data_IF_299310586168
#
_entry.id   IF_299310586168
#
_cell.length_a   1.000
_cell.length_b   1.000
_cell.length_c   1.000
_cell.angle_alpha   90.00
_cell.angle_beta   90.00
_cell.angle_gamma   90.00
#
_symmetry.space_group_name_H-M   'P 1'
#
loop_
_entity.id
_entity.type
_entity.pdbx_description
1 polymer ?
#
# COMPACT_ATOMS: atom_id res chain seq x y z
N UNK A 1 0.44 1.13 -11.79
CA UNK A 1 -0.21 1.59 -12.95
C UNK A 1 -1.78 1.11 -13.34
N UNK A 2 -2.54 1.58 -12.46
CA UNK A 2 -3.92 1.16 -12.55
C UNK A 2 -4.73 1.85 -13.96
N UNK A 3 -4.16 2.65 -14.31
CA UNK A 3 -5.00 3.58 -15.59
C UNK A 3 -3.59 3.31 -17.40
N UNK A 4 -4.44 2.87 -18.07
CA UNK A 4 -3.46 2.71 -19.39
C UNK A 4 -4.18 3.34 -20.50
N UNK A 5 -3.55 4.00 -21.10
CA UNK A 5 -4.54 4.32 -22.46
C UNK A 5 -6.10 5.40 -21.94
N UNK A 6 -5.56 5.53 -20.73
CA UNK A 6 -7.51 6.07 -20.25
C UNK A 6 -8.14 5.28 -19.62
N UNK A 7 -7.96 3.56 -19.95
CA UNK A 7 -8.80 2.72 -19.06
C UNK A 7 -8.24 2.52 -17.61
N UNK A 8 -9.15 1.77 -16.98
CA UNK A 8 -8.66 1.29 -15.84
C UNK A 8 -8.17 -0.65 -15.85
N UNK A 9 -7.41 -0.54 -14.70
CA UNK A 9 -6.50 -2.09 -14.60
C UNK A 9 -6.23 -2.49 -13.49
N UNK A 10 -6.08 -3.49 -13.18
CA UNK A 10 -5.40 -4.04 -12.18
C UNK A 10 -7.18 -4.44 -11.24
N UNK A 11 -5.98 -4.94 -10.03
CA UNK A 11 -7.02 -5.04 -8.48
C UNK A 11 -8.19 -4.37 -8.47
N UNK A 12 -8.03 -3.22 -8.31
CA UNK A 12 -9.21 -2.56 -7.94
C UNK A 12 -9.75 -1.71 -9.12
N UNK A 13 -9.84 -1.90 -10.30
CA UNK A 13 -10.34 -0.96 -11.54
C UNK A 13 -11.98 -0.63 -11.24
N UNK A 14 -12.66 -1.54 -10.36
CA UNK A 14 -13.90 -1.43 -10.46
C UNK A 14 -14.03 -0.67 -9.46
N UNK A 15 -13.24 0.25 -8.94
CA UNK A 15 -13.64 1.02 -7.74
C UNK A 15 -12.60 2.58 -8.32
N UNK A 16 -11.87 2.18 -9.04
CA UNK A 16 -11.31 3.83 -9.71
C UNK A 16 -12.27 4.84 -10.47
N UNK A 17 -12.57 5.71 -10.44
CA UNK A 17 -13.08 6.79 -11.28
C UNK A 17 -12.12 7.29 -12.99
N UNK A 18 -12.42 8.12 -13.78
CA UNK A 18 -11.98 8.90 -14.50
C UNK A 18 -11.19 9.86 -14.06
N UNK A 19 -9.80 9.93 -14.96
CA UNK A 19 -9.11 11.05 -14.19
C UNK A 19 -9.23 12.14 -14.63
N UNK A 20 -10.22 12.47 -15.63
CA UNK A 20 -11.07 13.64 -15.57
C UNK A 20 -11.78 13.63 -14.28
N UNK A 21 -12.61 13.13 -13.62
CA UNK A 21 -13.28 13.75 -12.50
C UNK A 21 -12.56 13.23 -10.67
N UNK A 22 -11.45 12.92 -11.15
CA UNK A 22 -10.39 13.11 -9.86
C UNK A 22 -10.57 14.37 -8.85
N UNK A 23 -10.54 15.95 -9.94
CA UNK A 23 -10.53 17.23 -9.30
C UNK A 23 -12.07 17.64 -8.60
N UNK A 24 -13.19 17.16 -9.65
CA UNK A 24 -14.39 17.12 -8.91
C UNK A 24 -14.36 16.45 -7.84
N UNK A 25 -13.98 15.06 -7.77
CA UNK A 25 -14.06 14.51 -6.22
C UNK A 25 -13.17 14.85 -5.38
N UNK A 26 -12.14 15.30 -5.44
CA UNK A 26 -11.46 16.41 -4.70
C UNK A 26 -11.92 17.95 -3.71
N UNK A 27 -12.43 18.33 -4.52
CA UNK A 27 -13.43 19.83 -4.23
C UNK A 27 -14.41 18.79 -2.99
N UNK A 28 -15.14 17.71 -3.55
CA UNK A 28 -16.23 17.48 -2.96
C UNK A 28 -15.86 16.29 -1.68
N UNK A 29 -14.29 16.29 -1.22
CA UNK A 29 -14.05 15.22 -0.42
C UNK A 29 -13.08 16.23 0.41
N UNK A 30 -12.97 17.29 0.36
CA UNK A 30 -12.08 18.49 0.32
C UNK A 30 -12.06 18.64 1.93
N UNK A 31 -12.74 19.24 2.91
CA UNK A 31 -13.01 19.29 4.22
C UNK A 31 -13.26 18.34 4.90
N UNK A 32 -13.72 17.11 4.45
CA UNK A 32 -13.22 15.60 5.11
C UNK A 32 -11.92 15.02 5.38
N UNK A 33 -11.41 15.41 4.21
CA UNK A 33 -9.50 14.99 3.91
C UNK A 33 -8.88 15.93 5.18
N UNK A 34 -9.19 17.10 4.69
CA UNK A 34 -8.75 17.91 5.58
C UNK A 34 -8.89 17.91 7.26
N UNK A 35 -9.94 17.83 7.43
CA UNK A 35 -10.18 17.04 9.04
C UNK A 35 -9.48 16.08 9.64
N UNK A 36 -9.59 15.01 8.59
CA UNK A 36 -8.83 13.55 8.75
C UNK A 36 -7.34 13.83 8.68
N UNK A 37 -6.73 14.61 7.98
CA UNK A 37 -5.04 14.86 8.39
C UNK A 37 -5.15 14.97 9.37
N UNK A 38 -6.02 16.84 9.85
CA UNK A 38 -5.47 17.40 10.78
C UNK A 38 -6.13 16.27 12.09
N UNK A 39 -6.60 15.52 12.09
CA UNK A 39 -7.04 14.54 13.54
C UNK A 39 -5.66 13.28 13.59
N UNK A 40 -5.51 13.27 12.40
CA UNK A 40 -3.85 12.02 12.10
C UNK A 40 -2.95 12.89 12.55
N UNK A 41 -2.73 14.28 12.55
CA UNK A 41 -1.74 15.20 12.98
C UNK A 41 -1.60 15.57 14.09
N UNK A 42 -2.99 15.82 15.01
CA UNK A 42 -2.71 15.83 16.10
C UNK A 42 -2.95 14.14 16.99
N UNK A 43 -2.82 13.34 16.85
CA UNK A 43 -2.92 12.02 17.32
C UNK A 43 -4.16 11.87 17.57
N UNK A 44 -5.48 12.55 17.14
CA UNK A 44 -6.73 12.20 17.75
C UNK A 44 -6.97 10.65 17.25
N UNK A 45 -6.69 10.40 16.09
CA UNK A 45 -6.66 8.91 15.39
C UNK A 45 -5.51 8.11 15.19
N UNK A 46 -5.66 7.27 15.41
CA UNK A 46 -4.12 6.11 14.84
C UNK A 46 -4.07 6.25 13.85
N UNK A 47 -3.02 5.46 13.13
CA UNK A 47 -2.82 5.32 11.87
C UNK A 47 -3.92 4.42 11.20
N UNK A 48 -4.22 3.16 12.00
CA UNK A 48 -5.11 2.39 11.48
C UNK A 48 -6.92 3.28 11.06
N UNK A 49 -6.66 3.92 12.12
CA UNK A 49 -8.10 4.53 12.27
C UNK A 49 -8.51 5.52 11.00
N UNK A 50 -7.48 6.21 11.02
CA UNK A 50 -7.13 7.25 9.68
C UNK A 50 -7.32 6.85 8.55
N UNK A 51 -6.48 5.35 8.26
CA UNK A 51 -6.83 4.30 7.21
C UNK A 51 -7.97 4.08 6.42
N UNK A 52 -8.69 3.54 7.60
CA UNK A 52 -10.51 2.75 7.55
C UNK A 52 -11.05 4.14 7.31
N UNK A 53 -11.20 5.05 7.65
CA UNK A 53 -12.19 6.22 7.65
C UNK A 53 -11.52 6.65 6.24
N UNK A 54 -10.64 7.07 6.04
CA UNK A 54 -10.19 7.82 4.28
C UNK A 54 -10.75 6.55 3.15
N UNK A 55 -10.55 5.05 4.07
CA UNK A 55 -11.21 4.45 2.52
C UNK A 55 -12.53 4.46 2.77
N UNK A 56 -13.41 4.51 4.01
CA UNK A 56 -14.69 4.89 3.67
C UNK A 56 -15.12 6.01 3.07
N UNK A 57 -14.44 7.04 2.98
CA UNK A 57 -14.79 8.71 2.43
C UNK A 57 -15.01 8.64 0.95
N UNK A 58 -13.23 7.51 0.46
CA UNK A 58 -13.96 7.61 -1.04
C UNK A 58 -14.87 6.04 -1.49
N UNK A 59 -15.02 5.43 -0.83
CA UNK A 59 -15.89 4.20 -0.80
C UNK A 59 -17.72 4.72 -1.42
N UNK A 60 -17.48 5.16 -0.44
CA UNK A 60 -19.21 5.61 -0.30
C UNK A 60 -19.47 7.05 -1.10
N UNK A 61 -18.60 7.59 -1.63
CA UNK A 61 -18.62 8.71 -2.79
C UNK A 61 -18.82 8.26 -4.58
N UNK A 62 -17.85 6.87 -4.19
CA UNK A 62 -17.84 6.41 -5.36
C UNK A 62 -18.72 5.23 -5.41
N UNK A 63 -19.07 4.46 -5.03
CA UNK A 63 -19.97 3.41 -4.88
C UNK A 63 -21.25 3.84 -4.06
N UNK A 64 -21.29 4.68 -3.14
CA UNK A 64 -22.86 4.60 -2.28
C UNK A 64 -23.15 3.35 -1.78
N UNK A 65 -24.19 3.09 -2.05
CA UNK A 65 -24.94 1.94 -1.23
C UNK A 65 -24.45 0.30 -1.93
N UNK A 66 -23.61 0.60 -3.14
CA UNK A 66 -22.60 -0.61 -3.21
C UNK A 66 -21.69 -0.92 -2.96
N UNK A 67 -20.88 0.31 -1.99
CA UNK A 67 -19.37 0.09 -1.52
C UNK A 67 -19.61 -1.59 -0.93
N UNK A 68 -20.55 -1.63 -0.02
CA UNK A 68 -20.71 -3.21 0.69
C UNK A 68 -21.04 -4.32 -0.31
N UNK A 69 -20.61 -5.47 0.00
CA UNK A 69 -21.08 -6.87 -0.61
C UNK A 69 -22.47 -7.10 0.11
N UNK A 70 -24.19 -6.74 -0.20
CA UNK A 70 -24.97 -7.58 0.33
C UNK A 70 -24.99 -8.54 0.80
N UNK A 71 -25.39 -8.67 2.56
CA UNK A 71 -25.17 -9.87 3.15
C UNK A 71 -26.35 -9.89 3.62
N UNK A 72 -27.49 -9.44 3.12
CA UNK A 72 -28.97 -9.52 4.08
C UNK A 72 -29.35 -8.89 4.75
N UNK A 73 -27.82 -8.65 5.74
CA UNK A 73 -28.38 -7.79 7.41
C UNK A 73 -27.89 -6.85 6.66
N UNK A 74 -28.26 -5.85 7.88
CA UNK A 74 -27.95 -4.19 8.26
C UNK A 74 -26.45 -4.70 8.18
N UNK A 75 -25.62 -3.12 7.76
CA UNK A 75 -24.38 -2.87 8.24
C UNK A 75 -23.98 -2.58 8.83
N UNK A 76 -23.20 -2.99 10.09
CA UNK A 76 -22.56 -2.86 11.12
C UNK A 76 -21.90 -1.30 11.71
N UNK A 77 -22.29 -0.97 12.72
CA UNK A 77 -21.44 0.52 13.39
C UNK A 77 -20.79 0.56 12.72
N UNK A 78 -19.90 1.45 11.93
CA UNK A 78 -18.22 1.98 11.68
C UNK A 78 -17.42 1.98 12.76
N UNK A 79 -18.07 2.58 13.37
CA UNK A 79 -17.40 3.18 14.69
C UNK A 79 -16.67 1.75 15.35
N UNK A 80 -17.81 0.76 15.22
CA UNK A 80 -16.62 -0.40 15.90
C UNK A 80 -15.85 -1.56 14.78
N UNK A 81 -14.73 -0.49 14.00
CA UNK A 81 -14.15 -1.16 13.04
C UNK A 81 -14.09 -2.63 13.31
N UNK A 82 -13.67 -3.54 14.21
CA UNK A 82 -13.28 -4.67 14.13
C UNK A 82 -14.77 -5.67 14.16
N UNK A 83 -15.72 -5.37 14.58
CA UNK A 83 -17.03 -6.15 13.97
C UNK A 83 -17.53 -5.52 12.65
N UNK A 84 -17.19 -4.29 12.23
CA UNK A 84 -17.21 -4.04 10.73
C UNK A 84 -16.58 -4.99 9.96
N UNK A 85 -15.19 -4.87 10.34
CA UNK A 85 -14.67 -5.46 9.04
C UNK A 85 -14.32 -6.61 9.02
N UNK A 86 -15.15 -7.35 10.05
CA UNK A 86 -15.30 -8.57 10.37
C UNK A 86 -16.58 -9.20 9.12
N UNK A 87 -17.70 -8.76 9.53
CA UNK A 87 -19.00 -8.35 9.21
C UNK A 87 -19.30 -8.23 7.61
N UNK A 88 -18.19 -7.75 7.27
CA UNK A 88 -18.46 -6.24 5.67
C UNK A 88 -16.97 -7.16 4.86
N UNK A 89 -17.44 -7.36 3.76
CA UNK A 89 -16.78 -7.42 2.37
C UNK A 89 -16.95 -6.29 1.49
N UNK A 90 -15.69 -5.77 1.17
CA UNK A 90 -15.89 -4.61 -0.20
C UNK A 90 -15.72 -4.74 -1.23
N UNK A 91 -16.54 -4.08 -2.10
CA UNK A 91 -17.46 -4.01 -3.46
C UNK A 91 -16.01 -4.15 -4.21
N UNK A 92 -15.55 -5.14 -5.34
CA UNK A 92 -14.80 -4.28 -5.87
C UNK A 92 -12.83 -4.35 -5.91
N UNK A 93 -12.75 -4.97 -4.53
CA UNK A 93 -11.30 -4.76 -3.48
C UNK A 93 -11.43 -6.18 -3.55
N UNK A 94 -10.14 -6.68 -3.31
CA UNK A 94 -9.71 -7.99 -2.62
C UNK A 94 -9.32 -7.88 -1.24
N UNK A 95 -9.77 -9.10 -0.91
CA UNK A 95 -9.92 -9.02 0.92
C UNK A 95 -8.73 -9.10 1.82
N UNK A 96 -7.43 -8.84 0.76
CA UNK A 96 -6.25 -8.64 1.05
C UNK A 96 -6.16 -6.74 2.34
N UNK A 97 -6.76 -5.58 1.36
CA UNK A 97 -6.88 -5.06 2.42
C UNK A 97 -7.65 -4.79 3.87
N UNK A 98 -8.93 -5.41 3.61
CA UNK A 98 -9.61 -5.55 4.65
C UNK A 98 -9.04 -6.26 5.61
N UNK A 99 -8.01 -7.30 5.67
CA UNK A 99 -7.53 -8.02 6.48
C UNK A 99 -6.64 -7.83 6.97
N UNK A 100 -5.41 -6.78 6.29
CA UNK A 100 -4.62 -5.63 6.66
C UNK A 100 -4.86 -4.54 7.60
N UNK A 101 -5.86 -4.15 7.26
CA UNK A 101 -6.92 -3.24 8.74
C UNK A 101 -7.20 -3.98 9.36
N UNK A 102 -7.76 -5.07 9.75
CA UNK A 102 -7.77 -5.77 10.43
C UNK A 102 -7.18 -6.36 11.59
N UNK A 103 -6.13 -7.23 10.78
CA UNK A 103 -5.30 -7.06 12.10
C UNK A 103 -4.09 -6.06 12.86
N UNK A 104 -3.87 -5.17 11.40
CA UNK A 104 -3.34 -3.87 12.05
C UNK A 104 -4.30 -3.34 13.27
N UNK A 105 -5.35 -3.43 13.07
CA UNK A 105 -6.37 -2.84 14.35
C UNK A 105 -6.23 -3.92 15.79
N UNK A 106 -5.61 -5.10 15.50
CA UNK A 106 -5.64 -5.86 16.31
C UNK A 106 -4.12 -5.88 17.19
N UNK A 107 -3.58 -4.87 16.84
CA UNK A 107 -1.90 -4.89 16.80
C UNK A 107 -1.01 -6.22 16.47
N UNK A 108 -1.63 -7.14 15.95
CA UNK A 108 -1.32 -8.37 15.49
C UNK A 108 0.28 -7.99 14.17
N UNK A 109 -0.11 -7.07 13.20
CA UNK A 109 0.60 -6.42 12.25
C UNK A 109 0.76 -5.08 12.40
N UNK A 110 2.56 -5.23 12.31
CA UNK A 110 3.33 -3.90 12.39
C UNK A 110 2.83 -3.07 11.16
N UNK A 111 2.16 -1.90 10.99
CA UNK A 111 1.89 -1.35 9.72
C UNK A 111 2.04 0.32 10.49
N UNK A 112 3.15 1.23 9.97
CA UNK A 112 2.79 2.56 9.91
C UNK A 112 2.11 3.43 9.24
N UNK A 113 1.13 4.22 9.25
CA UNK A 113 0.64 5.44 8.35
C UNK A 113 2.06 6.53 8.45
N UNK A 114 2.32 6.89 7.16
CA UNK A 114 3.62 7.87 7.14
C UNK A 114 2.33 8.96 5.75
N UNK A 115 3.08 10.23 5.86
CA UNK A 115 2.47 11.34 5.52
C UNK A 115 3.39 11.96 4.19
N UNK A 116 4.31 10.98 4.26
CA UNK A 116 4.96 11.32 3.00
C UNK A 116 5.36 9.93 1.94
N UNK A 117 5.92 10.13 0.84
CA UNK A 117 6.72 8.88 0.18
C UNK A 117 7.86 8.06 0.25
N UNK A 118 7.80 7.45 1.07
CA UNK A 118 9.31 6.48 1.29
C UNK A 118 9.99 6.01 0.24
N UNK A 119 11.62 6.52 0.22
CA UNK A 119 12.17 6.12 -0.32
C UNK A 119 12.30 4.50 -0.58
N UNK A 120 12.85 3.68 -1.57
CA UNK A 120 13.13 2.45 -1.78
C UNK A 120 13.93 1.83 -0.32
N UNK A 121 15.06 2.55 0.21
CA UNK A 121 16.36 2.52 1.23
C UNK A 121 14.70 2.94 2.22
N UNK A 122 14.18 3.54 2.81
CA UNK A 122 13.58 3.62 3.67
C UNK A 122 12.19 2.51 3.87
N UNK A 123 11.56 2.18 2.65
CA UNK A 123 10.72 1.07 3.28
C UNK A 123 11.64 -0.41 3.37
N UNK A 124 13.02 -0.42 2.43
CA UNK A 124 13.41 -1.81 3.09
C UNK A 124 14.32 -1.90 4.47
N UNK A 125 14.58 -0.65 5.28
CA UNK A 125 14.57 -0.32 6.69
C UNK A 125 13.61 -0.82 7.39
N UNK A 126 12.19 -0.53 6.77
CA UNK A 126 11.10 -0.70 7.54
C UNK A 126 10.92 -2.03 7.84
N UNK A 127 11.07 -2.72 6.40
CA UNK A 127 11.07 -4.65 6.30
C UNK A 127 12.09 -5.08 6.93
N UNK A 128 12.83 -4.51 7.24
CA UNK A 128 14.01 -4.83 7.87
C UNK A 128 14.17 -5.06 9.11
N UNK A 129 12.83 -4.39 10.01
CA UNK A 129 12.76 -4.30 10.98
C UNK A 129 11.16 -4.91 11.23
N UNK A 130 10.90 -5.34 10.43
CA UNK A 130 9.79 -6.27 10.42
C UNK A 130 8.50 -5.15 10.81
N UNK A 131 8.36 -4.58 10.35
CA UNK A 131 7.01 -3.35 10.14
C UNK A 131 6.84 -2.89 8.34
N UNK A 132 6.17 -2.74 8.08
CA UNK A 132 5.79 -2.03 6.70
C UNK A 132 5.02 -0.18 6.81
N UNK A 133 5.83 0.39 6.00
CA UNK A 133 5.42 1.39 6.31
C UNK A 133 3.53 1.43 4.71
N UNK A 134 2.76 2.08 4.97
CA UNK A 134 1.76 2.68 4.46
C UNK A 134 1.33 4.20 3.86
N UNK A 135 1.23 4.88 2.90
CA UNK A 135 0.78 6.10 2.58
C UNK A 135 0.10 6.84 2.62
N UNK A 136 -0.65 8.01 3.12
CA UNK A 136 -1.49 8.76 2.38
C UNK A 136 -0.95 10.05 2.06
N UNK A 137 -0.58 9.89 0.60
CA UNK A 137 -0.64 11.16 0.01
C UNK A 137 -1.76 12.18 0.21
N UNK A 138 -1.74 13.35 1.46
CA UNK A 138 -2.60 14.25 1.72
C UNK A 138 -2.74 15.23 0.74
N UNK A 139 -1.38 15.85 0.10
CA UNK A 139 -1.63 16.85 -1.16
C UNK A 139 -2.24 16.08 -2.15
N UNK A 140 -1.78 15.08 -3.05
CA UNK A 140 -2.91 14.62 -4.02
C UNK A 140 -4.12 14.02 -3.48
N UNK A 141 -4.55 13.63 -2.71
CA UNK A 141 -5.71 13.50 -2.14
C UNK A 141 -6.62 14.67 -2.10
N UNK A 142 -5.92 16.02 -1.95
CA UNK A 142 -6.80 17.05 -1.62
C UNK A 142 -6.95 17.84 -2.96
N UNK A 143 -5.62 17.70 -3.82
CA UNK A 143 -5.69 18.52 -4.99
C UNK A 143 -5.77 17.30 -6.07
N UNK A 144 -6.73 16.15 -5.96
CA UNK A 144 -7.39 15.22 -6.94
C UNK A 144 -6.19 14.97 -7.89
N UNK A 145 -4.85 14.96 -7.60
CA UNK A 145 -3.53 14.65 -8.70
C UNK A 145 -3.09 13.13 -8.43
N UNK A 146 -2.04 12.63 -9.53
CA UNK A 146 -1.97 11.57 -9.65
C UNK A 146 -0.92 11.60 -8.73
N UNK A 147 -0.41 10.69 -8.51
CA UNK A 147 1.02 10.05 -7.71
C UNK A 147 1.79 9.03 -8.63
N UNK A 148 2.85 10.23 -8.88
CA UNK A 148 3.48 9.82 -10.14
C UNK A 148 2.96 9.28 -11.84
N UNK A 149 1.76 9.95 -11.27
CA UNK A 149 1.07 9.74 -13.01
C UNK A 149 0.50 8.52 -12.82
N UNK A 150 0.58 7.56 -11.66
CA UNK A 150 -0.02 6.35 -11.60
C UNK A 150 -1.16 5.71 -11.16
N UNK A 151 -1.37 6.61 -10.17
CA UNK A 151 -2.20 6.17 -9.31
C UNK A 151 -2.64 7.22 -8.40
N UNK A 152 -4.83 7.39 -8.10
CA UNK A 152 -5.02 8.37 -7.30
C UNK A 152 -4.84 8.45 -6.09
N UNK A 153 -4.72 9.06 -4.72
CA UNK A 153 -4.63 8.98 -3.65
C UNK A 153 -5.03 7.60 -2.84
N UNK A 154 -6.57 7.54 -3.25
CA UNK A 154 -7.45 6.21 -2.55
C UNK A 154 -6.49 5.24 -3.06
N UNK A 155 -6.61 4.50 -4.43
CA UNK A 155 -5.75 3.32 -4.54
C UNK A 155 -4.22 3.07 -4.41
N UNK A 156 -3.75 4.35 -3.53
CA UNK A 156 -2.18 4.18 -3.56
C UNK A 156 -2.13 3.69 -2.25
N UNK A 157 -3.37 4.23 -1.10
CA UNK A 157 -2.71 3.87 0.21
C UNK A 157 -3.64 2.23 0.05
N UNK A 158 -4.61 1.99 -0.93
CA UNK A 158 -5.05 0.55 -1.23
C UNK A 158 -3.86 -0.50 -1.48
N UNK A 159 -2.81 0.08 -2.45
CA UNK A 159 -2.01 -0.68 -3.34
C UNK A 159 -1.10 -1.38 -1.78
N UNK A 160 -0.65 -0.10 -0.54
CA UNK A 160 0.70 -0.53 0.02
C UNK A 160 0.19 -1.19 1.20
N UNK A 161 -1.67 -1.32 1.02
CA UNK A 161 -2.33 -2.30 2.24
C UNK A 161 -2.32 -3.51 2.12
N UNK A 162 -2.45 -3.87 0.29
CA UNK A 162 -2.23 -5.43 0.11
C UNK A 162 -0.94 -5.46 -0.18
N UNK A 163 0.28 -5.09 0.08
CA UNK A 163 1.47 -5.11 0.00
C UNK A 163 1.90 -5.40 1.70
N UNK A 164 1.09 -4.60 2.38
CA UNK A 164 1.13 -5.15 3.80
C UNK A 164 0.68 -6.50 4.31
N UNK A 165 -0.31 -6.81 3.64
CA UNK A 165 -0.77 -8.44 3.48
C UNK A 165 -0.10 -9.27 3.08
N UNK A 166 0.32 -8.93 1.87
CA UNK A 166 1.77 -10.11 1.64
C UNK A 166 3.20 -9.76 2.37
N UNK A 167 3.28 -9.10 2.92
CA UNK A 167 4.41 -9.08 4.19
C UNK A 167 4.11 -9.93 5.08
N UNK A 168 2.91 -9.80 5.58
CA UNK A 168 2.76 -10.00 6.94
C UNK A 168 1.63 -11.24 6.31
N UNK A 169 1.35 -12.15 5.67
CA UNK A 169 0.51 -13.39 5.80
C UNK A 169 1.38 -14.80 6.03
N UNK A 170 0.70 -15.38 6.44
CA UNK A 170 1.40 -16.85 7.19
C UNK A 170 2.02 -17.61 6.30
N UNK A 171 1.36 -17.54 5.32
CA UNK A 171 2.24 -18.93 3.83
C UNK A 171 3.28 -18.39 3.15
N UNK A 172 3.77 -16.55 3.89
CA UNK A 172 5.07 -15.99 3.10
C UNK A 172 6.07 -16.25 3.85
N UNK A 173 5.99 -17.16 5.36
CA UNK A 173 7.15 -17.07 5.96
C UNK A 173 7.50 -15.44 6.40
N UNK A 174 6.90 -14.67 6.84
CA UNK A 174 7.17 -13.60 7.49
C UNK A 174 8.68 -13.52 7.98
N UNK A 175 9.35 -14.43 9.09
CA UNK A 175 10.75 -13.95 9.71
C UNK A 175 11.71 -14.40 8.60
N UNK A 176 11.59 -15.14 7.71
CA UNK A 176 11.86 -15.48 6.09
C UNK A 176 12.31 -14.16 5.64
N UNK A 177 11.34 -13.49 4.87
CA UNK A 177 11.29 -12.28 4.49
C UNK A 177 11.96 -10.88 5.09
N UNK A 178 11.60 -11.16 6.84
CA UNK A 178 12.82 -9.89 7.24
C UNK A 178 13.95 -10.24 6.87
N UNK A 179 14.56 -11.55 7.63
CA UNK A 179 15.71 -11.54 7.15
C UNK A 179 16.10 -11.37 5.83
N UNK A 180 15.59 -11.96 4.89
CA UNK A 180 15.72 -11.36 3.44
C UNK A 180 16.30 -9.73 2.99
N UNK A 181 15.45 -8.75 3.66
CA UNK A 181 15.33 -7.59 3.68
C UNK A 181 16.03 -7.06 4.23
N UNK A 182 16.92 -7.77 5.49
CA UNK A 182 17.52 -7.43 6.55
C UNK A 182 18.97 -7.59 5.54
N UNK A 183 19.29 -8.54 5.10
CA UNK A 183 20.42 -8.60 4.19
C UNK A 183 20.48 -8.19 3.26
N UNK A 184 19.98 -7.86 2.06
CA UNK A 184 19.65 -6.80 1.30
C UNK A 184 20.15 -5.35 1.73
N UNK A 185 19.33 -4.91 2.67
CA UNK A 185 19.67 -3.81 3.61
C UNK A 185 21.41 -3.61 4.13
N UNK A 186 21.73 -4.28 4.79
CA UNK A 186 23.04 -4.44 5.45
C UNK A 186 24.24 -4.36 3.93
N UNK A 187 23.64 -4.68 2.94
CA UNK A 187 24.80 -5.04 1.64
C UNK A 187 23.78 -3.92 0.62
N UNK A 188 23.47 -2.64 1.21
CA UNK A 188 22.78 -1.91 0.21
C UNK A 188 24.16 -1.05 -0.15
N UNK A 189 24.80 -0.32 0.40
CA UNK A 189 25.75 0.32 -0.18
C UNK A 189 26.61 -0.46 -1.46
N UNK A 190 26.92 -1.53 -1.23
CA UNK A 190 27.58 -2.16 -1.94
C UNK A 190 27.25 -2.22 -3.54
N UNK A 191 25.58 -2.07 -3.39
CA UNK A 191 24.97 -2.04 -4.98
C UNK A 191 25.02 -0.08 -5.23
N UNK A 192 25.70 0.67 -4.48
CA UNK A 192 24.75 2.40 -4.80
C UNK A 192 25.66 2.50 -6.43
N UNK A 193 27.01 1.76 -6.65
CA UNK A 193 27.47 2.08 -8.15
C UNK A 193 26.70 1.64 -9.49
N UNK A 194 26.42 0.32 -8.71
CA UNK A 194 24.96 -0.15 -10.52
C UNK A 194 23.67 0.53 -10.00
N UNK A 195 23.03 0.96 -8.86
CA UNK A 195 22.15 1.94 -8.76
C UNK A 195 22.17 3.28 -9.56
N UNK A 196 23.62 3.46 -9.60
CA UNK A 196 23.58 5.04 -10.62
C UNK A 196 24.34 4.88 -12.09
N UNK A 197 24.64 3.56 -12.45
CA UNK A 197 25.19 3.00 -13.80
C UNK A 197 24.07 2.39 -14.53
N UNK A 198 23.12 1.41 -13.59
CA UNK A 198 22.81 1.00 -14.55
C UNK A 198 20.87 0.98 -14.21
N UNK A 199 20.44 1.93 -15.40
CA UNK A 199 18.77 2.15 -14.99
C UNK A 199 17.92 0.85 -14.60
N UNK A 200 18.03 0.09 -15.52
CA UNK A 200 17.24 -1.14 -15.56
C UNK A 200 17.39 -1.91 -14.19
N UNK A 201 18.71 -2.15 -13.69
CA UNK A 201 19.19 -2.43 -12.05
C UNK A 201 18.37 -2.12 -11.13
N UNK A 202 18.48 -0.34 -11.38
CA UNK A 202 17.74 0.23 -10.48
C UNK A 202 16.31 0.06 -10.46
N UNK A 203 15.84 0.08 -11.46
CA UNK A 203 14.00 0.02 -11.66
C UNK A 203 14.25 -1.59 -10.76
N UNK A 204 14.66 -2.13 -11.03
CA UNK A 204 14.68 -3.90 -10.76
C UNK A 204 14.76 -4.08 -9.31
N UNK A 205 16.00 -2.97 -8.54
CA UNK A 205 16.13 -3.33 -7.80
C UNK A 205 15.09 -2.65 -6.44
N UNK A 206 14.54 -1.36 -6.86
CA UNK A 206 13.69 -0.39 -6.47
C UNK A 206 12.41 -1.35 -6.10
N UNK A 207 11.75 -2.10 -7.21
CA UNK A 207 10.68 -2.86 -7.07
C UNK A 207 11.26 -4.08 -6.32
N UNK A 208 12.01 -4.79 -6.22
CA UNK A 208 12.33 -5.83 -5.08
C UNK A 208 12.02 -5.24 -3.22
N UNK A 209 12.79 -4.10 -3.48
CA UNK A 209 12.68 -3.72 -2.11
C UNK A 209 11.69 -2.55 -1.59
N UNK A 210 10.75 -2.26 -2.73
CA UNK A 210 9.35 -1.50 -2.22
C UNK A 210 8.14 -2.35 -2.15
N UNK A 211 7.79 -3.23 -3.47
CA UNK A 211 6.45 -3.57 -3.69
C UNK A 211 6.99 -5.42 -3.99
N UNK A 212 7.64 -5.78 -3.95
CA UNK A 212 7.87 -7.45 -3.73
C UNK A 212 7.80 -7.71 -2.14
N UNK A 213 6.89 -7.45 -1.99
CA UNK A 213 6.58 -9.08 -0.81
C UNK A 213 6.07 -10.29 -0.98
N UNK A 214 6.85 -11.97 -0.61
CA UNK A 214 6.45 -12.75 -1.82
C UNK A 214 7.20 -13.84 0.03
N UNK A 215 7.05 -15.25 -0.80
CA UNK A 215 7.61 -16.14 -0.07
C UNK A 215 9.58 -15.94 -0.11
N UNK A 216 9.98 -16.02 0.58
CA UNK A 216 11.89 -15.91 0.78
C UNK A 216 12.49 -16.32 -0.50
N UNK A 217 12.09 -17.52 -0.75
CA UNK A 217 12.42 -18.17 -1.85
C UNK A 217 12.57 -17.42 -3.33
N UNK A 218 11.11 -17.08 -3.44
CA UNK A 218 10.69 -15.93 -4.81
C UNK A 218 11.69 -14.89 -4.86
N UNK A 219 11.96 -14.54 -3.69
CA UNK A 219 12.42 -12.94 -3.38
C UNK A 219 13.98 -13.06 -3.80
N UNK A 220 14.78 -14.48 -3.26
CA UNK A 220 15.79 -15.17 -3.44
C UNK A 220 16.23 -15.23 -4.88
N UNK A 221 14.93 -15.97 -5.45
CA UNK A 221 15.27 -16.14 -7.01
C UNK A 221 15.11 -15.07 -7.79
N UNK A 222 14.05 -14.36 -7.19
CA UNK A 222 14.11 -12.60 -8.32
C UNK A 222 15.96 -11.60 -8.62
N UNK A 223 16.00 -11.69 -6.81
CA UNK A 223 17.23 -11.12 -6.62
C UNK A 223 18.57 -11.57 -7.04
N UNK A 224 18.32 -13.18 -7.17
CA UNK A 224 19.89 -13.55 -7.77
C UNK A 224 19.80 -13.19 -9.13
N UNK A 225 18.41 -13.24 -9.78
CA UNK A 225 18.01 -13.16 -11.24
C UNK A 225 18.81 -11.81 -11.54
N UNK A 226 18.23 -10.66 -11.40
CA UNK A 226 18.79 -9.34 -11.26
C UNK A 226 20.25 -9.19 -11.02
N UNK A 227 20.43 -9.42 -10.12
CA UNK A 227 22.02 -9.58 -9.90
C UNK A 227 23.08 -10.23 -11.06
N UNK A 228 22.26 -11.16 -11.60
CA UNK A 228 23.03 -12.37 -12.80
C UNK A 228 23.38 -11.14 -14.68
N UNK A 229 21.68 -10.41 -14.59
CA UNK A 229 21.85 -9.89 -15.77
C UNK A 229 22.74 -8.50 -15.31
N UNK A 230 22.70 -7.53 -14.33
CA UNK A 230 23.23 -6.69 -14.33
C UNK A 230 25.34 -7.02 -13.87
N UNK A 231 25.59 -8.65 -14.10
CA UNK A 231 26.79 -8.88 -14.19
C UNK A 231 27.69 -9.09 -12.92
N UNK A 232 26.68 -8.73 -11.89
CA UNK A 232 27.00 -9.23 -10.49
C UNK A 232 27.20 -10.36 -9.92
N UNK A 233 28.65 -10.73 -9.92
CA UNK A 233 29.34 -12.12 -9.83
C UNK A 233 28.76 -12.52 -8.16
N UNK A 234 28.01 -12.91 -7.74
CA UNK A 234 28.16 -13.52 -6.49
C UNK A 234 29.25 -14.88 -5.95
N UNK A 235 30.34 -14.26 -5.31
CA UNK A 235 30.84 -15.57 -4.65
C UNK A 235 29.89 -16.35 -3.61
N UNK A 236 29.69 -17.81 -3.96
CA UNK A 236 29.22 -18.47 -3.04
C UNK A 236 29.72 -18.84 -1.98
#
# INVERSE_FOLDING_TARGET
MPWENGLSYGSFKKILIPVSELKLESVKLQEEISQLELQYENKILTGVDTCFRFILLYFEVRLGNRAFLKTGRPLPIKEDMLGFLDSVRFFGMPDTVRQALYHWKRGEWQIQLVSYHPTGKEMLLAQSQGYRLTTIDWDAAKSGELIEEKRDAFEHLLHDLAHAYMFFREDYDYPGQVNFFKNMYLEFDQFESYLQSDDLFRKKFEYCISDMNSHPAHLMSYWTAIKREAGIITSQ
#
